data_IF_274465980402
#
_entry.id   IF_274465980402
#
_cell.length_a   1.000
_cell.length_b   1.000
_cell.length_c   1.000
_cell.angle_alpha   90.00
_cell.angle_beta   90.00
_cell.angle_gamma   90.00
#
_symmetry.space_group_name_H-M   'P 1'
#
loop_
_entity.id
_entity.type
_entity.pdbx_description
1 polymer ?
#
# COMPACT_ATOMS: atom_id res chain seq x y z
N UNK A 1 -2.78 8.89 12.73
CA UNK A 1 -2.17 8.24 11.64
C UNK A 1 -1.64 6.91 11.60
N UNK A 2 -1.82 5.74 10.77
CA UNK A 2 -0.99 4.73 10.95
C UNK A 2 -0.05 4.89 9.87
N UNK A 3 0.83 3.62 10.46
CA UNK A 3 2.43 3.24 9.95
C UNK A 3 2.95 2.23 9.79
N UNK A 4 3.70 1.61 8.75
CA UNK A 4 4.75 0.69 9.33
C UNK A 4 6.02 1.28 8.56
N UNK A 5 7.06 1.21 9.33
CA UNK A 5 8.30 1.11 8.70
C UNK A 5 8.36 2.65 7.70
N UNK A 6 7.53 3.84 7.86
CA UNK A 6 8.08 5.42 7.29
C UNK A 6 7.39 6.16 8.42
N UNK A 7 8.29 7.03 8.21
CA UNK A 7 8.41 8.45 9.30
C UNK A 7 7.78 9.38 8.54
N UNK A 8 7.19 10.27 9.61
CA UNK A 8 6.75 11.48 9.16
C UNK A 8 7.16 12.58 8.04
N UNK A 9 8.35 12.50 7.65
CA UNK A 9 8.82 13.00 6.90
C UNK A 9 9.08 12.36 5.45
N UNK A 10 9.03 10.51 5.88
CA UNK A 10 8.99 10.18 4.64
C UNK A 10 7.20 9.88 3.85
N UNK A 11 6.34 10.45 4.75
CA UNK A 11 4.83 10.27 3.89
C UNK A 11 4.60 11.32 3.63
N UNK A 12 5.26 13.16 4.40
CA UNK A 12 5.57 14.35 3.69
C UNK A 12 5.70 14.03 1.99
N UNK A 13 6.95 13.41 1.97
CA UNK A 13 7.78 13.14 0.80
C UNK A 13 6.81 12.34 0.04
N UNK A 14 6.15 11.85 0.29
CA UNK A 14 5.47 10.92 -0.97
C UNK A 14 3.98 11.33 -0.85
N UNK A 15 4.08 12.36 -0.53
CA UNK A 15 2.76 13.01 -1.56
C UNK A 15 2.91 13.54 -2.94
N UNK A 16 4.21 14.50 -2.92
CA UNK A 16 4.74 14.73 -4.04
C UNK A 16 5.76 13.63 -4.67
N UNK A 17 5.94 12.56 -4.58
CA UNK A 17 6.51 11.82 -5.55
C UNK A 17 5.95 10.23 -5.73
N UNK A 18 4.36 10.04 -5.09
CA UNK A 18 4.36 8.85 -5.67
C UNK A 18 3.83 8.53 -6.85
N UNK A 19 4.25 7.09 -7.23
CA UNK A 19 3.75 6.85 -8.59
C UNK A 19 2.14 6.37 -8.39
N UNK A 20 2.11 6.00 -9.83
CA UNK A 20 0.31 5.55 -9.94
C UNK A 20 0.86 3.30 -9.91
N UNK A 21 -0.37 2.86 -8.83
CA UNK A 21 0.03 1.60 -9.06
C UNK A 21 -0.88 0.90 -10.11
N UNK A 22 -1.15 1.60 -10.87
CA UNK A 22 -1.90 0.69 -12.33
C UNK A 22 -0.90 0.41 -13.23
N UNK A 23 0.47 1.03 -13.13
CA UNK A 23 1.36 0.79 -14.05
C UNK A 23 2.13 -0.46 -13.23
N UNK A 24 1.63 -1.07 -12.12
CA UNK A 24 2.12 -2.20 -11.56
C UNK A 24 0.88 -3.72 -11.23
N UNK A 25 0.05 -3.47 -12.11
CA UNK A 25 -0.93 -4.47 -11.46
C UNK A 25 -0.15 -5.70 -12.11
N UNK A 26 -0.27 -6.84 -11.18
CA UNK A 26 -0.06 -8.03 -11.04
C UNK A 26 1.26 -8.30 -11.00
N UNK A 27 2.33 -7.64 -10.90
CA UNK A 27 3.41 -7.71 -10.30
C UNK A 27 3.79 -7.85 -8.93
N UNK A 28 4.79 -8.55 -8.33
CA UNK A 28 5.15 -8.66 -6.99
C UNK A 28 6.03 -7.66 -6.14
N UNK A 29 5.55 -6.59 -5.65
CA UNK A 29 6.24 -5.94 -4.94
C UNK A 29 6.76 -5.56 -4.15
N UNK A 30 8.22 -5.80 -3.55
CA UNK A 30 9.00 -6.51 -2.27
C UNK A 30 8.58 -4.92 -1.12
N UNK A 31 7.31 -5.44 -0.41
CA UNK A 31 7.06 -3.99 0.41
C UNK A 31 8.21 -3.86 1.83
N UNK A 32 8.57 -2.27 1.82
CA UNK A 32 9.28 -2.19 2.65
C UNK A 32 8.91 -1.37 3.63
N UNK A 33 7.55 -0.03 3.61
CA UNK A 33 7.19 0.63 4.12
C UNK A 33 5.90 0.55 3.53
N UNK A 34 4.42 1.27 4.71
CA UNK A 34 3.35 1.49 4.53
C UNK A 34 2.50 2.49 5.72
N UNK A 35 1.65 3.16 4.81
CA UNK A 35 1.43 4.34 5.26
C UNK A 35 -0.41 4.49 4.87
N UNK A 36 -0.57 5.02 6.40
CA UNK A 36 -2.67 5.54 5.87
C UNK A 36 -2.24 7.35 6.37
N UNK A 37 -2.84 8.04 5.77
CA UNK A 37 -2.36 9.41 6.51
C UNK A 37 -4.14 9.80 5.28
N UNK A 38 -4.14 10.95 5.88
CA UNK A 38 -5.45 11.92 5.54
C UNK A 38 -5.13 12.99 4.61
N UNK A 39 -5.42 13.37 3.18
CA UNK A 39 -5.82 14.79 2.64
C UNK A 39 -6.69 15.60 2.25
N UNK A 40 -7.27 16.03 3.09
CA UNK A 40 -8.89 16.68 3.33
C UNK A 40 -9.91 16.21 3.44
N UNK A 41 -9.23 15.44 4.16
CA UNK A 41 -10.42 14.63 5.16
C UNK A 41 -10.72 13.27 4.74
N UNK A 42 -10.00 12.91 3.58
CA UNK A 42 -10.17 11.76 2.78
C UNK A 42 -8.96 10.70 2.50
N UNK A 43 -8.89 9.53 3.09
CA UNK A 43 -8.00 8.70 3.12
C UNK A 43 -7.41 8.48 2.14
N UNK A 44 -5.76 8.50 2.25
CA UNK A 44 -4.82 8.28 1.32
C UNK A 44 -3.64 7.29 1.72
N UNK A 45 -3.55 6.41 1.07
CA UNK A 45 -2.48 4.69 1.57
C UNK A 45 -1.34 5.31 0.75
N UNK A 46 -0.10 4.67 1.57
CA UNK A 46 1.02 4.99 0.72
C UNK A 46 1.79 3.33 1.12
N UNK A 47 2.61 2.76 -0.06
CA UNK A 47 3.35 1.37 -0.27
C UNK A 47 4.51 1.90 -1.12
N UNK A 48 5.12 1.72 0.00
CA UNK A 48 6.85 2.00 -0.69
C UNK A 48 7.05 0.26 -1.31
N UNK A 49 7.90 0.34 -2.26
CA UNK A 49 8.43 -1.32 -2.67
C UNK A 49 9.90 -0.68 -2.70
N UNK A 50 10.81 -1.66 -2.23
CA UNK A 50 12.12 -1.58 -2.75
C UNK A 50 12.46 -1.73 -4.09
N UNK A 51 13.26 -0.79 -4.68
CA UNK A 51 13.75 -0.36 -6.18
C UNK A 51 13.06 -0.53 -6.64
N UNK A 52 11.71 0.16 -6.57
CA UNK A 52 10.77 0.46 -7.41
C UNK A 52 10.08 1.91 -6.93
N UNK A 53 9.70 2.17 -5.52
CA UNK A 53 9.39 3.79 -5.52
C UNK A 53 8.54 3.59 -3.97
N UNK A 54 7.89 4.74 -4.28
CA UNK A 54 6.00 4.83 -3.80
C UNK A 54 5.11 5.37 -4.03
N UNK A 55 4.28 4.43 -4.10
CA UNK A 55 2.52 4.14 -4.36
C UNK A 55 1.74 4.96 -3.41
N UNK A 56 1.16 6.06 -3.94
CA UNK A 56 -0.53 6.55 -3.45
C UNK A 56 -1.03 6.23 -3.83
N UNK A 57 -2.04 5.17 -3.13
CA UNK A 57 -3.57 4.92 -3.27
C UNK A 57 -4.73 5.63 -2.53
N UNK A 58 -5.85 5.81 -3.26
CA UNK A 58 -7.06 6.30 -2.81
C UNK A 58 -8.07 5.36 -2.85
N UNK A 59 -8.07 3.80 -3.24
CA UNK A 59 -9.13 2.97 -3.43
C UNK A 59 -9.43 2.53 -2.00
N UNK A 60 -10.41 2.76 -1.47
CA UNK A 60 -11.14 2.07 -0.62
C UNK A 60 -10.51 0.48 0.03
N UNK A 61 -10.60 -0.15 -0.86
CA UNK A 61 -10.43 -1.40 -0.83
C UNK A 61 -8.53 -2.29 -0.52
N UNK A 62 -7.86 -0.79 -1.52
CA UNK A 62 -6.54 -0.98 -1.18
C UNK A 62 -6.34 -0.52 0.18
N UNK A 63 -6.80 0.70 1.18
CA UNK A 63 -6.54 1.42 1.85
C UNK A 63 -7.06 0.50 2.98
N UNK A 64 -7.83 -0.07 2.86
CA UNK A 64 -8.68 -1.88 4.25
C UNK A 64 -7.07 -2.50 4.13
N UNK A 65 -7.07 -3.14 2.74
CA UNK A 65 -6.01 -4.04 2.55
C UNK A 65 -4.55 -3.40 3.37
N UNK A 66 -4.08 -2.15 3.22
CA UNK A 66 -2.80 -1.48 3.30
C UNK A 66 -3.30 -1.33 5.22
N UNK A 67 -4.17 -1.31 5.83
CA UNK A 67 -4.41 -1.37 7.44
C UNK A 67 -4.40 -2.56 7.87
N UNK A 68 -5.02 -3.78 7.22
CA UNK A 68 -4.54 -4.87 7.75
C UNK A 68 -2.82 -5.19 7.82
N UNK A 69 -2.33 -5.07 6.54
CA UNK A 69 -1.32 -5.42 6.29
C UNK A 69 -0.23 -4.70 7.54
N UNK A 70 -0.40 -3.69 7.73
CA UNK A 70 0.44 -3.01 8.77
C UNK A 70 0.00 -3.65 10.02
N UNK A 71 -1.15 -4.14 10.41
CA UNK A 71 -1.35 -4.71 12.06
C UNK A 71 -0.82 -6.10 11.82
N UNK A 72 -0.84 -6.52 10.74
CA UNK A 72 0.00 -7.93 10.70
C UNK A 72 1.39 -8.10 10.74
N UNK A 73 2.18 -6.66 10.31
CA UNK A 73 3.34 -6.82 9.81
C UNK A 73 4.13 -6.18 11.67
N UNK A 74 3.29 -5.61 11.82
CA UNK A 74 3.34 -5.15 13.50
C UNK A 74 3.50 -6.21 14.63
N UNK A 75 2.50 -7.23 14.05
CA UNK A 75 2.85 -8.16 15.28
C UNK A 75 3.70 -9.47 15.11
N UNK A 76 4.72 -9.43 13.75
CA UNK A 76 5.09 -10.08 13.49
C UNK A 76 6.58 -10.26 14.38
N UNK A 77 7.52 -11.10 14.37
CA UNK A 77 8.87 -11.42 14.61
C UNK A 77 9.59 -10.53 14.10
N UNK A 78 10.76 -10.13 14.71
CA UNK A 78 12.16 -9.38 14.20
C UNK A 78 12.63 -10.60 13.01
N UNK A 79 13.25 -10.18 11.89
CA UNK A 79 13.37 -11.66 11.12
C UNK A 79 12.71 -12.01 10.20
N UNK A 80 11.39 -11.77 10.28
CA UNK A 80 10.48 -11.87 9.39
C UNK A 80 11.44 -12.08 8.18
N UNK A 81 10.90 -12.96 6.96
CA UNK A 81 11.03 -12.95 5.99
C UNK A 81 10.55 -11.22 4.84
N UNK A 82 10.64 -10.60 4.00
CA UNK A 82 10.27 -9.12 3.20
C UNK A 82 8.90 -9.83 2.74
N UNK A 83 7.93 -8.92 2.96
CA UNK A 83 6.37 -9.11 2.62
C UNK A 83 6.74 -8.81 1.22
N UNK A 84 6.24 -9.69 -0.03
CA UNK A 84 6.02 -9.71 -0.98
C UNK A 84 4.18 -9.40 -1.37
N UNK A 85 4.14 -8.20 -1.55
CA UNK A 85 2.90 -7.91 -1.84
C UNK A 85 2.36 -7.92 -3.71
N UNK A 86 1.14 -8.47 -4.11
CA UNK A 86 1.09 -8.30 -6.03
C UNK A 86 -0.78 -7.83 -5.63
N UNK A 87 -0.79 -6.42 -6.50
CA UNK A 87 -2.19 -5.82 -6.30
C UNK A 87 -2.39 -6.35 -7.39
N UNK A 88 -4.58 -6.76 -7.75
CA UNK A 88 -4.80 -7.41 -8.90
C UNK A 88 -5.98 -6.37 -8.89
N UNK A 89 -6.43 -6.26 -10.18
CA UNK A 89 -7.34 -5.85 -10.65
C UNK A 89 -8.61 -6.83 -10.97
N UNK A 90 -10.19 -6.20 -10.42
CA UNK A 90 -10.93 -6.96 -10.98
C UNK A 90 -12.38 -6.62 -10.85
N UNK A 91 -12.99 -6.84 -11.50
CA UNK A 91 -14.62 -6.41 -12.30
C UNK A 91 -15.47 -7.03 -11.42
N UNK A 92 -16.57 -5.88 -10.85
CA UNK A 92 -17.19 -6.54 -9.85
C UNK A 92 -18.29 -6.78 -10.82
N UNK A 93 -19.92 -7.95 -10.82
CA UNK A 93 -21.19 -8.08 -11.15
C UNK A 93 -21.14 -6.94 -12.06
N UNK A 94 -21.32 -5.67 -11.24
CA UNK A 94 -21.99 -4.68 -11.34
C UNK A 94 -20.95 -3.96 -12.31
N UNK A 95 -19.53 -4.14 -13.21
CA UNK A 95 -18.73 -3.76 -13.87
C UNK A 95 -18.23 -2.57 -13.57
N UNK A 96 -17.95 -2.61 -11.98
CA UNK A 96 -17.10 -1.67 -11.34
C UNK A 96 -15.37 -2.26 -11.20
N UNK A 97 -14.50 -1.84 -11.91
CA UNK A 97 -13.47 -2.12 -11.23
C UNK A 97 -12.65 -1.70 -9.45
N UNK A 98 -12.39 -2.69 -9.51
CA UNK A 98 -11.58 -2.54 -7.62
C UNK A 98 -10.73 -3.51 -7.97
N UNK A 99 -9.81 -3.21 -6.78
CA UNK A 99 -8.64 -3.47 -6.33
C UNK A 99 -8.19 -4.49 -5.07
N UNK A 100 -7.70 -5.48 -5.12
CA UNK A 100 -7.53 -6.49 -4.23
C UNK A 100 -6.05 -6.38 -3.59
N UNK A 101 -5.27 -7.54 -2.67
CA UNK A 101 -3.73 -7.19 -2.62
C UNK A 101 -3.98 -8.81 -2.15
N UNK A 102 -3.15 -9.52 -2.41
CA UNK A 102 -2.49 -10.45 -2.12
C UNK A 102 -0.81 -10.40 -1.40
N UNK A 103 -0.54 -11.70 -0.58
CA UNK A 103 1.03 -11.83 -0.30
C UNK A 103 1.38 -12.99 -0.29
N UNK A 104 2.91 -12.79 -0.65
CA UNK A 104 3.20 -14.53 -0.84
C UNK A 104 3.89 -14.72 0.62
#
# INVERSE_FOLDING_TARGET
>A
MTQYNMTKKDIFNARNASMNIKDYIGEPLTVTGLAIDEDDGKPIGYIVADGVGVFGVTSGALIEAITNLIDLLANEDEGAEPTIATIHSNTSKSGKEFYTMTIA
#
